data_IF_172873382072
#
_entry.id   IF_172873382072
#
_cell.length_a   1.000
_cell.length_b   1.000
_cell.length_c   1.000
_cell.angle_alpha   90.00
_cell.angle_beta   90.00
_cell.angle_gamma   90.00
#
_symmetry.space_group_name_H-M   'P 1'
#
loop_
_entity.id
_entity.type
_entity.pdbx_description
1 polymer ?
#
# COMPACT_ATOMS: atom_id res chain seq x y z
N UNK A 1 -6.56 -3.63 -5.08
CA UNK A 1 -5.70 -2.84 -5.70
C UNK A 1 -4.84 -3.58 -6.15
N UNK A 2 -4.01 -3.46 -7.49
CA UNK A 2 -3.02 -4.22 -7.49
C UNK A 2 -2.32 -3.34 -8.90
N UNK A 3 -0.83 -3.34 -8.56
CA UNK A 3 0.30 -2.71 -9.35
C UNK A 3 0.95 -3.76 -10.59
N UNK A 4 0.86 -3.76 -11.54
CA UNK A 4 1.45 -4.31 -12.26
C UNK A 4 2.27 -3.73 -13.39
N UNK A 5 3.51 -4.91 -13.49
CA UNK A 5 4.88 -4.18 -14.20
C UNK A 5 4.67 -4.19 -15.73
N UNK A 6 5.83 -4.00 -16.53
CA UNK A 6 5.21 -3.17 -17.99
C UNK A 6 5.00 -5.23 -18.66
N UNK A 7 5.29 -6.05 -17.74
CA UNK A 7 5.35 -7.41 -18.71
C UNK A 7 3.38 -7.52 -18.17
N UNK A 8 3.26 -6.81 -17.31
CA UNK A 8 1.69 -7.32 -17.10
C UNK A 8 1.93 -8.50 -15.88
N UNK A 9 2.95 -8.97 -14.85
CA UNK A 9 2.82 -8.95 -13.83
C UNK A 9 2.52 -8.64 -12.49
N UNK A 10 1.46 -9.09 -11.66
CA UNK A 10 1.55 -8.76 -10.15
C UNK A 10 2.67 -8.03 -9.43
N UNK A 11 3.03 -7.01 -9.25
CA UNK A 11 4.47 -6.39 -8.48
C UNK A 11 3.64 -5.85 -6.68
N UNK A 12 2.87 -5.65 -6.88
CA UNK A 12 1.61 -5.26 -5.29
C UNK A 12 0.77 -5.45 -5.26
N UNK A 13 -0.11 -5.87 -4.41
CA UNK A 13 -1.85 -6.15 -4.03
C UNK A 13 -1.21 -5.40 -2.66
N UNK A 14 -2.45 -4.00 -3.14
CA UNK A 14 -2.68 -3.37 -1.64
C UNK A 14 -4.58 -3.13 -1.92
N UNK A 15 -4.60 -3.24 0.16
CA UNK A 15 -6.06 -3.46 0.51
C UNK A 15 -6.40 -2.33 1.14
N UNK A 16 -7.05 -1.82 1.12
CA UNK A 16 -7.50 -0.47 2.13
C UNK A 16 -9.14 -0.67 2.49
N UNK A 17 -8.58 -0.21 4.27
CA UNK A 17 -10.03 -0.56 5.18
C UNK A 17 -10.13 0.41 6.27
N UNK A 18 -11.18 1.14 6.22
CA UNK A 18 -11.84 2.37 6.19
C UNK A 18 -12.03 2.48 7.66
N UNK A 19 -10.98 1.29 8.26
CA UNK A 19 -11.42 1.54 10.12
C UNK A 19 -9.98 2.16 10.91
N UNK A 20 -10.54 2.68 12.15
CA UNK A 20 -9.19 3.13 12.98
C UNK A 20 -8.66 2.18 13.71
N UNK A 21 -7.63 2.39 14.42
CA UNK A 21 -6.90 1.92 15.94
C UNK A 21 -6.59 0.27 15.38
N UNK A 22 -6.15 0.47 14.36
CA UNK A 22 -5.54 -0.78 13.99
C UNK A 22 -3.62 -1.10 14.65
N UNK A 23 -3.53 -2.32 14.73
CA UNK A 23 -2.27 -2.70 15.17
C UNK A 23 -1.31 -3.48 13.81
N UNK A 24 -0.35 -4.07 14.42
CA UNK A 24 0.75 -4.60 13.47
C UNK A 24 -0.29 -6.17 13.44
N UNK A 25 -0.63 -6.75 14.97
CA UNK A 25 -1.10 -7.88 15.01
C UNK A 25 -2.31 -7.79 14.04
N UNK A 26 -3.17 -7.18 14.00
CA UNK A 26 -4.06 -6.78 13.26
C UNK A 26 -3.99 -7.43 11.50
N UNK A 27 -2.69 -6.19 11.39
CA UNK A 27 -3.02 -6.34 10.02
C UNK A 27 -2.26 -7.50 9.77
N UNK A 28 -1.49 -8.32 10.49
CA UNK A 28 -1.02 -9.50 9.79
C UNK A 28 -2.29 -10.83 9.77
N UNK A 29 -2.85 -10.30 10.76
CA UNK A 29 -3.77 -11.09 10.47
C UNK A 29 -4.69 -11.18 9.44
N UNK A 30 -5.31 -9.95 9.19
CA UNK A 30 -5.87 -9.44 8.00
C UNK A 30 -5.03 -10.09 6.67
N UNK A 31 -3.87 -9.66 6.60
CA UNK A 31 -3.36 -10.44 5.37
C UNK A 31 -3.07 -11.68 5.63
N UNK A 32 -3.30 -12.13 6.44
CA UNK A 32 -3.25 -13.91 6.69
C UNK A 32 -4.52 -14.55 5.85
N UNK A 33 -5.43 -13.58 6.43
CA UNK A 33 -7.21 -14.02 5.89
C UNK A 33 -7.01 -13.74 4.42
N UNK A 34 -6.76 -12.99 3.57
CA UNK A 34 -6.87 -12.73 2.76
C UNK A 34 -5.95 -13.91 1.51
N UNK A 35 -4.87 -13.79 1.86
CA UNK A 35 -3.82 -15.21 1.35
C UNK A 35 -4.53 -16.60 1.21
N UNK A 36 -5.51 -16.72 2.73
CA UNK A 36 -5.84 -18.05 2.93
C UNK A 36 -6.70 -18.45 2.10
N UNK A 37 -7.73 -16.94 1.85
CA UNK A 37 -9.13 -17.21 1.54
C UNK A 37 -9.68 -16.79 0.20
N UNK A 38 -8.92 -16.10 -0.72
CA UNK A 38 -8.89 -14.62 -1.50
C UNK A 38 -8.49 -15.95 -2.84
N UNK A 39 -8.91 -15.46 -3.91
CA UNK A 39 -8.24 -16.21 -5.54
C UNK A 39 -7.33 -14.83 -5.81
N UNK A 40 -6.14 -14.04 -4.96
CA UNK A 40 -5.82 -13.23 -5.07
C UNK A 40 -4.47 -13.70 -5.90
N UNK A 41 -3.74 -12.68 -6.77
CA UNK A 41 -2.39 -13.04 -7.78
C UNK A 41 -1.35 -12.97 -6.22
N UNK A 42 -0.37 -13.80 -7.15
CA UNK A 42 1.00 -13.98 -6.51
C UNK A 42 1.72 -12.48 -6.58
N UNK A 43 1.96 -11.49 -5.72
CA UNK A 43 2.66 -10.31 -5.89
C UNK A 43 4.15 -10.83 -4.70
N UNK A 44 5.40 -9.77 -5.15
CA UNK A 44 6.38 -9.58 -4.32
C UNK A 44 6.09 -8.65 -2.84
N UNK A 45 5.05 -8.10 -3.49
CA UNK A 45 5.10 -6.80 -2.12
C UNK A 45 3.64 -6.63 -1.77
N UNK A 46 3.39 -6.76 -0.45
CA UNK A 46 1.89 -6.27 -0.33
C UNK A 46 1.92 -4.81 1.14
N UNK A 47 0.57 -3.79 1.00
CA UNK A 47 0.38 -3.31 1.67
C UNK A 47 -1.28 -3.12 1.89
N UNK A 48 -1.35 -2.99 3.26
CA UNK A 48 -2.89 -2.85 4.09
C UNK A 48 -2.60 -1.33 4.45
N UNK A 49 -3.78 -0.60 3.74
CA UNK A 49 -3.76 1.10 4.39
C UNK A 49 -4.84 1.38 5.26
N UNK A 50 -4.69 1.76 6.39
CA UNK A 50 -6.03 2.28 7.16
C UNK A 50 -5.91 3.86 7.29
N UNK A 51 -6.79 4.96 7.81
CA UNK A 51 -6.71 5.96 7.74
C UNK A 51 -5.37 6.61 8.85
N UNK A 52 -5.39 5.81 9.56
CA UNK A 52 -4.10 5.76 10.87
C UNK A 52 -2.53 5.42 10.13
N UNK A 53 -2.50 4.20 9.39
CA UNK A 53 -1.64 3.40 9.48
C UNK A 53 -1.38 2.98 8.00
N UNK A 54 0.01 2.43 7.11
CA UNK A 54 0.21 1.85 6.51
C UNK A 54 1.16 0.39 6.54
N UNK A 55 0.94 -0.67 6.66
CA UNK A 55 1.22 -1.70 6.76
C UNK A 55 1.74 -2.52 5.60
N UNK A 56 3.42 -2.65 5.26
CA UNK A 56 3.88 -3.25 4.30
C UNK A 56 4.67 -4.65 4.48
N UNK A 57 4.44 -5.45 3.32
CA UNK A 57 5.24 -6.53 3.78
C UNK A 57 6.01 -7.02 2.41
N UNK A 58 7.17 -7.21 2.46
CA UNK A 58 7.96 -7.85 0.89
C UNK A 58 8.24 -9.23 1.26
N UNK A 59 7.94 -9.98 0.40
CA UNK A 59 7.21 -11.34 0.16
C UNK A 59 7.85 -12.26 -0.78
N UNK A 60 8.82 -12.98 -0.69
CA UNK A 60 9.00 -14.05 -2.13
C UNK A 60 8.32 -14.78 -2.25
N UNK A 61 7.96 -15.58 -0.79
CA UNK A 61 6.54 -16.81 -1.41
C UNK A 61 5.26 -16.06 0.06
N UNK A 62 4.17 -15.78 -0.95
CA UNK A 62 3.26 -15.69 -0.08
C UNK A 62 2.52 -16.80 0.77
N UNK A 63 2.72 -16.77 1.80
CA UNK A 63 1.75 -18.20 2.87
C UNK A 63 0.82 -17.11 3.22
N UNK A 64 -0.01 -18.32 3.93
CA UNK A 64 -0.97 -17.18 4.75
C UNK A 64 -0.66 -17.55 6.10
N UNK A 65 0.36 -17.08 6.74
CA UNK A 65 0.80 -17.10 7.97
C UNK A 65 0.40 -15.93 8.73
N UNK A 66 0.78 -15.59 10.00
CA UNK A 66 0.85 -14.13 10.97
C UNK A 66 2.29 -13.46 10.69
N UNK A 67 2.63 -13.47 9.73
CA UNK A 67 3.99 -12.71 9.58
C UNK A 67 3.71 -11.13 10.32
N UNK A 68 4.26 -10.32 11.40
CA UNK A 68 4.13 -9.08 11.06
C UNK A 68 4.58 -7.95 9.89
N UNK A 69 4.62 -6.95 9.47
CA UNK A 69 4.58 -6.12 8.51
C UNK A 69 6.28 -5.72 9.32
N UNK A 70 6.94 -5.57 7.55
CA UNK A 70 8.72 -5.35 7.69
C UNK A 70 8.28 -3.77 8.03
N UNK A 71 7.35 -2.88 7.22
CA UNK A 71 7.33 -1.41 7.84
C UNK A 71 6.07 -1.10 8.25
N UNK A 72 5.74 -0.79 9.59
CA UNK A 72 4.41 0.57 10.10
C UNK A 72 4.49 1.43 9.62
N UNK A 73 3.73 2.55 9.22
CA UNK A 73 4.22 3.79 8.57
C UNK A 73 3.06 4.43 9.23
N UNK A 74 3.27 5.94 9.60
CA UNK A 74 2.51 6.80 9.62
C UNK A 74 1.29 7.23 8.66
N UNK A 75 0.11 6.59 8.62
CA UNK A 75 -0.27 7.28 6.75
C UNK A 75 -0.74 8.82 6.82
N UNK A 76 -1.09 9.24 8.08
CA UNK A 76 -1.17 10.76 8.23
C UNK A 76 0.43 11.52 8.35
N UNK A 77 1.11 11.17 7.98
CA UNK A 77 2.43 11.67 7.15
C UNK A 77 2.57 11.33 6.10
N UNK A 78 2.27 10.28 5.61
CA UNK A 78 2.70 9.63 4.38
C UNK A 78 2.24 10.07 3.19
N UNK A 79 0.69 10.48 4.05
CA UNK A 79 -0.64 10.54 2.59
C UNK A 79 -1.13 11.59 3.45
N UNK A 80 -0.11 12.77 3.60
CA UNK A 80 -0.69 14.24 4.20
C UNK A 80 -1.14 14.79 2.97
N UNK A 81 -0.25 15.18 1.64
CA UNK A 81 -0.69 15.40 0.80
C UNK A 81 -1.82 15.24 -0.11
N UNK A 82 -2.14 14.07 -0.15
CA UNK A 82 -3.14 13.64 -0.83
C UNK A 82 -4.85 13.63 0.24
N UNK A 83 -4.32 13.48 1.51
CA UNK A 83 -5.52 13.88 2.33
C UNK A 83 -6.33 15.68 2.06
N UNK A 84 -5.04 16.19 2.02
CA UNK A 84 -5.48 17.83 1.92
C UNK A 84 -6.06 17.86 0.37
N UNK A 85 -5.15 17.06 -0.60
CA UNK A 85 -5.96 17.55 -1.66
C UNK A 85 -7.26 17.01 -2.16
N UNK A 86 -7.76 15.87 -1.37
CA UNK A 86 -9.33 15.47 -1.46
C UNK A 86 -10.11 15.76 -0.26
N UNK A 87 -9.90 16.80 0.11
CA UNK A 87 -10.42 17.68 1.14
C UNK A 87 -10.96 16.59 2.26
N UNK A 88 -9.46 15.60 2.62
CA UNK A 88 -10.16 14.41 3.78
C UNK A 88 -9.62 14.70 5.07
N UNK A 89 -9.56 14.55 6.17
CA UNK A 89 -8.96 13.99 7.32
C UNK A 89 -8.99 12.57 7.70
N UNK A 90 -8.05 12.12 8.76
CA UNK A 90 -7.91 10.65 8.58
C UNK A 90 -9.19 10.31 9.75
N UNK A 91 -9.68 11.34 10.41
CA UNK A 91 -10.59 11.05 11.40
C UNK A 91 -11.91 10.22 10.21
N UNK A 92 -12.27 11.20 9.65
CA UNK A 92 -13.20 11.09 9.16
C UNK A 92 -13.61 10.80 7.53
N UNK A 93 -11.94 9.93 7.05
CA UNK A 93 -11.77 9.37 5.65
C UNK A 93 -12.08 7.98 5.59
N UNK A 94 -13.09 7.03 4.98
CA UNK A 94 -14.17 5.80 5.15
C UNK A 94 -13.15 5.30 3.86
N UNK A 95 -13.11 4.45 3.54
CA UNK A 95 -12.76 3.51 2.70
C UNK A 95 -12.65 3.82 1.04
N UNK A 96 -13.78 4.80 0.44
CA UNK A 96 -13.95 4.64 -0.60
C UNK A 96 -12.85 5.91 -0.69
N UNK A 97 -12.94 7.36 0.35
CA UNK A 97 -11.90 8.27 0.18
C UNK A 97 -10.51 7.74 0.08
N UNK A 98 -10.39 6.86 1.03
CA UNK A 98 -8.47 6.42 1.31
C UNK A 98 -8.37 5.56 0.21
N UNK A 99 -9.02 4.52 -0.72
CA UNK A 99 -8.68 4.13 -1.70
C UNK A 99 -8.38 5.30 -2.69
N UNK A 100 -9.51 5.99 -3.32
CA UNK A 100 -8.69 7.08 -4.49
C UNK A 100 -7.45 7.58 -3.90
N UNK A 101 -7.15 7.81 -2.03
CA UNK A 101 -6.30 8.92 -1.61
C UNK A 101 -4.69 7.80 -2.21
N UNK A 102 -4.88 6.57 -1.80
CA UNK A 102 -3.86 5.44 -2.19
C UNK A 102 -3.97 5.22 -3.46
N UNK A 103 -4.73 5.02 -4.11
CA UNK A 103 -4.69 5.06 -5.69
C UNK A 103 -3.57 6.14 -6.27
N UNK A 104 -4.16 7.83 -5.65
CA UNK A 104 -3.16 8.55 -6.59
C UNK A 104 -1.65 8.52 -5.97
N UNK A 105 -1.86 8.43 -4.68
CA UNK A 105 -0.03 8.09 -4.31
C UNK A 105 0.33 6.95 -4.86
N UNK A 106 0.06 6.39 -4.96
CA UNK A 106 0.51 4.52 -5.70
C UNK A 106 1.06 5.01 -7.29
N UNK A 107 -0.04 5.87 -8.09
CA UNK A 107 0.11 6.46 -9.43
C UNK A 107 1.23 7.94 -9.71
N UNK A 108 1.10 8.11 -8.36
CA UNK A 108 2.45 9.43 -7.91
C UNK A 108 3.56 8.71 -8.41
N UNK A 109 4.16 7.44 -7.67
CA UNK A 109 5.25 7.13 -7.31
C UNK A 109 5.56 6.21 -8.51
N UNK A 110 4.59 5.93 -9.23
CA UNK A 110 4.81 5.10 -10.37
C UNK A 110 5.62 6.12 -11.67
N UNK A 111 5.06 7.26 -11.33
CA UNK A 111 5.39 8.13 -12.42
C UNK A 111 6.63 8.72 -12.29
N UNK A 112 6.94 9.30 -11.16
CA UNK A 112 7.88 10.24 -10.23
C UNK A 112 8.67 10.19 -9.12
N UNK A 113 7.94 9.03 -8.50
CA UNK A 113 8.27 8.42 -7.13
C UNK A 113 10.04 8.49 -6.81
N UNK A 114 10.91 8.36 -8.04
CA UNK A 114 12.73 8.33 -7.49
C UNK A 114 13.03 10.09 -6.97
N UNK A 115 12.13 10.41 -8.09
CA UNK A 115 12.52 12.54 -7.98
C UNK A 115 12.12 12.44 -6.27
N UNK A 116 10.79 12.24 -6.13
CA UNK A 116 10.46 12.66 -4.06
C UNK A 116 11.24 11.96 -3.25
N UNK A 117 11.64 10.54 -3.63
CA UNK A 117 12.87 9.89 -2.53
C UNK A 117 13.37 10.88 -2.55
N UNK A 118 14.53 11.64 -3.30
CA UNK A 118 15.49 12.04 -2.91
C UNK A 118 15.64 13.43 -2.37
N UNK A 119 14.27 13.76 -2.79
CA UNK A 119 13.63 15.72 -1.67
C UNK A 119 13.32 14.85 -0.52
N UNK A 120 12.95 14.21 -0.06
CA UNK A 120 12.33 13.76 1.25
C UNK A 120 12.93 12.22 2.50
N UNK A 121 13.65 13.06 2.76
CA UNK A 121 14.48 11.92 3.52
C UNK A 121 13.19 10.55 4.31
N UNK A 122 11.84 11.19 4.55
CA UNK A 122 10.81 10.08 5.13
C UNK A 122 9.83 8.97 4.34
N UNK A 123 10.57 9.36 2.73
CA UNK A 123 10.64 7.91 1.89
C UNK A 123 11.18 7.69 1.65
N UNK A 124 12.47 7.35 2.18
CA UNK A 124 13.71 6.01 2.16
C UNK A 124 12.98 4.50 2.33
N UNK A 125 12.15 4.43 3.25
CA UNK A 125 11.99 3.13 3.44
C UNK A 125 11.33 2.65 1.93
N UNK A 126 10.73 3.36 1.04
CA UNK A 126 10.21 3.01 -0.58
C UNK A 126 11.30 2.57 -1.23
N UNK A 127 12.46 2.74 -0.83
CA UNK A 127 13.90 2.98 -1.62
C UNK A 127 14.37 1.42 -0.92
N UNK A 128 14.15 1.74 0.20
CA UNK A 128 15.16 0.37 0.89
C UNK A 128 14.42 -0.91 1.06
N UNK A 129 12.93 -0.77 0.95
CA UNK A 129 11.63 -2.09 0.60
C UNK A 129 12.34 -2.66 -0.55
N UNK A 130 12.73 -1.97 -1.70
CA UNK A 130 12.85 -2.05 -3.30
C UNK A 130 11.31 -1.98 -3.58
N UNK A 131 10.29 -0.93 -3.25
CA UNK A 131 8.64 -1.21 -3.72
C UNK A 131 8.92 -0.16 -4.98
N UNK A 132 9.92 1.62 -4.49
CA UNK A 132 10.07 2.14 -5.53
C UNK A 132 10.46 1.96 -6.81
N UNK A 133 11.58 1.45 -6.60
CA UNK A 133 12.06 0.68 -8.21
C UNK A 133 10.92 0.10 -8.91
N UNK A 134 10.26 -1.36 -8.17
CA UNK A 134 9.35 -1.98 -8.37
C UNK A 134 7.92 -1.29 -8.87
N UNK A 135 7.86 -0.12 -8.87
CA UNK A 135 6.60 0.48 -9.21
C UNK A 135 7.03 1.42 -10.53
N UNK A 136 8.24 1.68 -11.06
CA UNK A 136 8.77 2.66 -11.70
C UNK A 136 7.94 2.10 -12.83
N UNK A 137 7.20 3.00 -13.72
CA UNK A 137 6.18 2.51 -14.67
C UNK A 137 5.03 1.40 -14.80
N UNK A 138 5.04 1.30 -13.35
CA UNK A 138 3.99 0.38 -13.09
C UNK A 138 2.20 1.27 -13.42
N UNK A 139 1.43 -0.28 -13.96
CA UNK A 139 -0.20 0.33 -13.97
C UNK A 139 -0.45 -0.20 -13.10
N UNK A 140 -1.37 0.61 -12.31
CA UNK A 140 -2.12 0.59 -10.95
C UNK A 140 -3.46 0.45 -11.25
N UNK A 141 -4.31 -0.82 -10.56
CA UNK A 141 -6.11 -0.78 -11.10
C UNK A 141 -6.33 -0.85 -9.82
N UNK A 142 -7.49 -0.47 -9.66
CA UNK A 142 -8.55 0.13 -8.51
C UNK A 142 -9.56 -0.92 -7.90
N UNK A 143 -9.58 -1.66 -8.81
CA UNK A 143 -10.95 -2.54 -8.61
C UNK A 143 -10.86 -4.00 -8.37
N UNK A 144 -9.67 -4.20 -8.20
CA UNK A 144 -9.68 -6.00 -9.21
C UNK A 144 -9.83 -6.81 -7.46
N UNK A 145 -9.99 -6.75 -6.07
CA UNK A 145 -9.70 -7.46 -5.28
C UNK A 145 -10.89 -7.65 -4.17
N UNK A 146 -12.03 -7.60 -5.09
CA UNK A 146 -13.02 -8.59 -4.95
C UNK A 146 -13.59 -9.60 -4.95
#
# INVERSE_FOLDING_TARGET
MVAYDQLGEPILLAEVKGIHHTSDQWAARFRRNLLAHGTLPRAPFFLIATPEHMYFWRQEDPAPDEEPPQFTLDATHELKPYFERFNQTPERTGGQALELILYSWLVDLAQSGQLRAKEDPSLRWLSESGLLGALRSARIESSTLQ
#
